data_IF_082837413644
#
_entry.id   IF_082837413644
#
_cell.length_a   1.000
_cell.length_b   1.000
_cell.length_c   1.000
_cell.angle_alpha   90.00
_cell.angle_beta   90.00
_cell.angle_gamma   90.00
#
_symmetry.space_group_name_H-M   'P 1'
#
loop_
_entity.id
_entity.type
_entity.pdbx_description
1 polymer ?
#
# COMPACT_ATOMS: atom_id res chain seq x y z
N UNK A 1 -24.22 -4.85 -15.73
CA UNK A 1 -24.71 -3.75 -16.29
C UNK A 1 -23.87 -2.46 -15.80
N UNK A 2 -23.41 -1.55 -16.82
CA UNK A 2 -22.92 -0.39 -16.51
C UNK A 2 -23.90 0.42 -16.36
N UNK A 3 -23.53 1.57 -15.06
CA UNK A 3 -24.28 2.85 -15.11
C UNK A 3 -23.60 4.14 -15.02
N UNK A 4 -24.01 5.29 -15.55
CA UNK A 4 -23.64 6.16 -15.79
C UNK A 4 -23.59 7.20 -14.23
N UNK A 5 -21.94 7.58 -13.87
CA UNK A 5 -21.92 8.63 -12.80
C UNK A 5 -21.65 10.06 -12.90
N UNK A 6 -22.53 11.48 -12.92
CA UNK A 6 -22.23 12.06 -13.01
C UNK A 6 -21.79 12.72 -11.85
N UNK A 7 -20.48 13.71 -12.27
CA UNK A 7 -19.55 14.11 -10.80
C UNK A 7 -19.12 15.27 -10.95
N UNK A 8 -19.33 16.35 -10.01
CA UNK A 8 -18.73 17.78 -10.26
C UNK A 8 -17.55 17.93 -9.92
N UNK A 9 -16.51 18.40 -10.53
CA UNK A 9 -14.77 18.68 -9.83
C UNK A 9 -14.46 20.08 -10.86
N UNK A 10 -13.42 20.33 -9.80
CA UNK A 10 -13.17 21.72 -10.48
C UNK A 10 -12.70 21.45 -11.87
N UNK A 11 -12.79 23.28 -12.62
CA UNK A 11 -12.16 22.30 -14.74
C UNK A 11 -10.87 22.42 -14.88
N UNK A 12 -9.87 22.95 -13.61
CA UNK A 12 -8.68 22.69 -13.44
C UNK A 12 -8.25 21.30 -13.02
N UNK A 13 -8.74 20.74 -12.63
CA UNK A 13 -8.15 19.50 -12.07
C UNK A 13 -8.75 18.56 -12.84
N UNK A 14 -9.80 19.13 -13.68
CA UNK A 14 -10.37 17.82 -14.83
C UNK A 14 -9.73 17.75 -16.21
N UNK A 15 -9.08 19.07 -16.40
CA UNK A 15 -7.95 19.07 -17.34
C UNK A 15 -6.44 18.55 -17.28
N UNK A 16 -6.63 18.30 -15.59
CA UNK A 16 -4.83 17.51 -15.49
C UNK A 16 -5.21 16.28 -15.34
N UNK A 17 -5.87 15.86 -15.07
CA UNK A 17 -6.28 14.09 -14.94
C UNK A 17 -6.63 14.02 -16.33
N UNK A 18 -7.30 14.46 -17.47
CA UNK A 18 -7.69 13.92 -18.64
C UNK A 18 -5.78 14.15 -19.62
N UNK A 19 -5.04 14.91 -19.23
CA UNK A 19 -3.89 15.11 -19.26
C UNK A 19 -2.85 13.73 -19.37
N UNK A 20 -3.29 13.41 -17.48
CA UNK A 20 -2.48 12.35 -17.04
C UNK A 20 -3.39 10.64 -17.88
N UNK A 21 -4.70 10.94 -17.97
CA UNK A 21 -5.41 9.60 -18.44
C UNK A 21 -4.58 9.24 -19.61
N UNK A 22 -4.37 10.34 -20.59
CA UNK A 22 -3.79 10.28 -22.00
C UNK A 22 -2.16 9.86 -22.18
N UNK A 23 -1.67 10.48 -21.32
CA UNK A 23 -0.05 9.85 -21.07
C UNK A 23 -0.28 8.26 -20.39
N UNK A 24 -1.23 7.82 -19.64
CA UNK A 24 -1.18 6.31 -18.75
C UNK A 24 -1.75 5.28 -20.03
N UNK A 25 -2.73 5.88 -21.42
CA UNK A 25 -3.16 5.28 -22.02
C UNK A 25 -4.59 4.79 -21.83
N UNK A 26 -4.99 5.36 -20.49
CA UNK A 26 -6.17 4.96 -19.63
C UNK A 26 -7.38 5.80 -20.03
N UNK A 27 -8.66 5.71 -19.17
CA UNK A 27 -9.93 6.86 -19.15
C UNK A 27 -9.69 7.12 -17.65
N UNK A 28 -10.51 8.07 -17.39
CA UNK A 28 -11.18 8.80 -16.46
C UNK A 28 -12.33 8.22 -15.69
N UNK A 29 -12.84 7.29 -17.04
CA UNK A 29 -13.76 6.55 -15.99
C UNK A 29 -12.90 5.64 -15.01
N UNK A 30 -12.15 4.73 -16.07
CA UNK A 30 -11.21 3.60 -15.43
C UNK A 30 -10.53 3.73 -14.31
N UNK A 31 -10.37 5.30 -14.21
CA UNK A 31 -9.44 5.52 -13.50
C UNK A 31 -10.36 5.55 -11.36
N UNK A 32 -11.69 6.10 -12.29
CA UNK A 32 -12.69 6.30 -10.84
C UNK A 32 -13.38 4.87 -10.79
N UNK A 33 -13.65 4.23 -11.63
CA UNK A 33 -13.89 2.89 -11.87
C UNK A 33 -12.82 1.76 -10.76
N UNK A 34 -11.82 2.01 -10.91
CA UNK A 34 -10.26 1.02 -10.36
C UNK A 34 -10.12 2.01 -8.73
N UNK A 35 -10.59 3.40 -8.49
CA UNK A 35 -10.47 3.97 -6.99
C UNK A 35 -11.84 3.01 -6.51
N UNK A 36 -12.97 3.34 -7.32
CA UNK A 36 -13.68 3.04 -6.52
C UNK A 36 -13.69 1.35 -6.09
N UNK A 37 -13.17 0.45 -6.73
CA UNK A 37 -13.17 -0.82 -6.21
C UNK A 37 -11.91 -0.91 -5.20
N UNK A 38 -11.01 -0.34 -5.53
CA UNK A 38 -9.98 -0.40 -4.53
C UNK A 38 -10.54 -0.19 -3.28
N UNK A 39 -11.83 0.98 -2.99
CA UNK A 39 -11.82 1.48 -1.78
C UNK A 39 -13.19 0.32 -1.10
N UNK A 40 -13.63 -0.63 -1.96
CA UNK A 40 -14.19 -1.56 -1.35
C UNK A 40 -13.74 -2.80 -1.34
N UNK A 41 -12.67 -2.83 -1.66
CA UNK A 41 -11.79 -4.28 -1.81
C UNK A 41 -11.88 -4.71 -0.23
N UNK A 42 -11.97 -5.74 0.14
CA UNK A 42 -11.63 -6.01 1.66
C UNK A 42 -10.29 -6.44 1.64
N UNK A 43 -10.12 -5.63 2.62
CA UNK A 43 -8.14 -6.02 3.15
C UNK A 43 -7.95 -7.49 3.05
N UNK A 44 -6.93 -7.53 2.54
CA UNK A 44 -6.59 -9.47 2.40
C UNK A 44 -6.46 -9.72 4.03
N UNK A 45 -7.55 -10.79 4.18
CA UNK A 45 -7.37 -11.22 5.38
C UNK A 45 -6.38 -12.47 5.44
N UNK A 46 -5.98 -12.61 6.32
CA UNK A 46 -5.08 -13.65 6.54
C UNK A 46 -5.99 -15.26 7.25
N UNK A 47 -5.44 -16.18 6.93
CA UNK A 47 -6.05 -17.52 6.87
C UNK A 47 -6.89 -17.18 8.57
N UNK A 48 -7.97 -18.23 8.11
CA UNK A 48 -9.09 -17.83 8.82
C UNK A 48 -10.04 -16.60 9.42
N UNK A 49 -9.47 -15.45 8.67
CA UNK A 49 -10.73 -14.36 8.28
C UNK A 49 -9.66 -13.17 9.11
N UNK A 50 -8.53 -13.18 9.82
CA UNK A 50 -8.01 -12.39 10.80
C UNK A 50 -7.37 -11.31 10.06
N UNK A 51 -7.32 -9.74 10.54
CA UNK A 51 -6.10 -9.30 9.94
C UNK A 51 -5.00 -9.53 10.84
N UNK A 52 -3.59 -8.88 10.39
CA UNK A 52 -2.62 -8.77 10.28
C UNK A 52 -1.96 -8.87 12.08
N UNK A 53 -2.76 -7.59 12.31
CA UNK A 53 -2.57 -6.72 13.75
C UNK A 53 -3.25 -8.13 14.93
N UNK A 54 -4.50 -8.49 14.49
CA UNK A 54 -5.42 -9.72 15.18
C UNK A 54 -4.57 -11.42 14.42
N UNK A 55 -3.72 -11.56 13.84
CA UNK A 55 -2.71 -12.22 13.84
C UNK A 55 -1.78 -12.27 14.82
N UNK A 56 -0.93 -11.38 14.67
CA UNK A 56 0.17 -11.15 15.51
C UNK A 56 -0.04 -11.29 16.85
N UNK A 57 -1.27 -10.70 17.37
CA UNK A 57 -2.11 -11.19 18.70
C UNK A 57 -2.01 -12.22 19.23
N UNK A 58 -2.49 -13.49 18.08
CA UNK A 58 -2.87 -14.92 17.93
C UNK A 58 -1.36 -15.51 17.81
N UNK A 59 -0.46 -15.30 17.80
CA UNK A 59 0.69 -15.60 18.09
C UNK A 59 1.10 -16.04 19.55
N UNK A 60 1.78 -17.10 19.96
CA UNK A 60 2.04 -17.55 20.74
C UNK A 60 3.37 -16.27 21.26
N UNK A 61 3.61 -16.13 22.60
CA UNK A 61 4.71 -15.10 22.67
C UNK A 61 6.34 -15.55 22.62
N UNK A 62 6.90 -14.84 21.77
CA UNK A 62 8.74 -14.84 21.57
C UNK A 62 8.95 -16.15 22.93
N UNK A 63 9.88 -17.03 22.29
CA UNK A 63 10.81 -18.10 23.51
C UNK A 63 12.02 -17.19 23.68
N UNK A 64 12.37 -16.68 22.73
CA UNK A 64 13.34 -15.63 22.65
C UNK A 64 12.85 -14.21 23.69
N UNK A 65 14.54 -13.78 24.21
CA UNK A 65 13.75 -12.58 24.75
C UNK A 65 14.84 -11.73 23.80
N UNK A 66 13.86 -10.73 23.33
CA UNK A 66 14.59 -9.23 22.25
C UNK A 66 14.86 -8.05 23.45
N UNK A 67 15.87 -7.75 22.95
CA UNK A 67 16.72 -6.33 23.64
C UNK A 67 15.75 -5.35 23.60
N UNK A 68 15.54 -4.26 24.50
CA UNK A 68 14.68 -3.22 23.91
C UNK A 68 15.12 -2.62 23.88
N UNK A 69 16.43 -2.26 23.65
CA UNK A 69 17.28 -1.17 23.19
C UNK A 69 17.89 -1.69 21.86
N UNK A 70 17.41 -2.50 21.16
CA UNK A 70 17.77 -3.01 19.96
C UNK A 70 16.81 -2.15 18.72
N UNK A 71 17.51 -1.25 17.77
CA UNK A 71 17.06 -0.66 16.84
C UNK A 71 16.72 -1.47 15.57
N UNK A 72 15.46 -2.64 15.96
CA UNK A 72 15.12 -3.24 14.48
C UNK A 72 15.20 -2.41 13.29
N UNK A 73 14.40 -1.05 12.89
CA UNK A 73 14.73 -0.51 12.33
C UNK A 73 16.29 -0.16 11.21
N UNK A 74 17.21 0.07 11.85
CA UNK A 74 18.43 1.05 11.48
C UNK A 74 18.95 -0.42 10.78
N UNK A 75 18.87 -1.78 11.87
CA UNK A 75 19.96 -2.98 12.04
C UNK A 75 19.20 -3.16 10.48
N UNK A 76 17.82 -3.65 10.18
CA UNK A 76 17.83 -3.97 8.73
C UNK A 76 18.23 -3.44 7.70
N UNK A 77 18.07 -2.06 7.55
CA UNK A 77 18.92 -1.26 6.59
C UNK A 77 19.93 -1.25 6.32
N UNK A 78 20.97 -1.59 7.81
CA UNK A 78 22.06 -2.09 7.55
C UNK A 78 22.84 -3.07 6.98
N UNK A 79 21.95 -4.08 7.24
CA UNK A 79 21.96 -5.52 6.71
C UNK A 79 21.48 -5.78 5.07
N UNK A 80 20.41 -4.97 4.70
CA UNK A 80 20.06 -4.92 3.91
C UNK A 80 21.08 -3.70 2.71
N UNK A 81 21.55 -3.03 3.23
CA UNK A 81 23.15 -2.42 2.08
C UNK A 81 23.93 -3.20 1.98
N UNK A 82 24.53 -4.09 3.24
CA UNK A 82 25.74 -4.86 3.53
C UNK A 82 25.17 -6.54 2.18
N UNK A 83 24.06 -6.42 1.95
CA UNK A 83 23.63 -7.92 1.31
C UNK A 83 23.59 -7.04 -0.65
N UNK A 84 23.53 -5.30 -0.89
CA UNK A 84 23.19 -5.07 -1.46
C UNK A 84 24.45 -4.23 -2.26
N UNK A 85 25.68 -4.06 -1.38
CA UNK A 85 26.87 -3.64 -1.32
C UNK A 85 27.16 -2.20 -1.67
N UNK A 86 25.89 -1.22 -0.93
CA UNK A 86 25.84 0.39 -0.66
C UNK A 86 25.94 0.61 0.91
N UNK A 87 27.00 -0.32 1.55
CA UNK A 87 27.20 -0.02 2.56
C UNK A 87 27.51 1.63 3.34
N UNK A 88 28.53 1.95 2.34
CA UNK A 88 28.96 3.17 2.25
C UNK A 88 28.03 4.52 2.67
N UNK A 89 26.51 3.95 1.96
CA UNK A 89 25.78 5.26 2.40
C UNK A 89 24.62 5.47 3.10
N UNK A 90 24.76 4.63 3.97
CA UNK A 90 24.08 4.38 5.62
C UNK A 90 25.09 5.52 6.27
#
# INVERSE_FOLDING_TARGET
MKKRLNITIEENLLDKIKTYADQNETSISSLVEEHFEALIKPKPKLKNGMSLVEYMKSLPPSKVEFPEDYDWKEEYYKAKAKKMGYEDLL
#
